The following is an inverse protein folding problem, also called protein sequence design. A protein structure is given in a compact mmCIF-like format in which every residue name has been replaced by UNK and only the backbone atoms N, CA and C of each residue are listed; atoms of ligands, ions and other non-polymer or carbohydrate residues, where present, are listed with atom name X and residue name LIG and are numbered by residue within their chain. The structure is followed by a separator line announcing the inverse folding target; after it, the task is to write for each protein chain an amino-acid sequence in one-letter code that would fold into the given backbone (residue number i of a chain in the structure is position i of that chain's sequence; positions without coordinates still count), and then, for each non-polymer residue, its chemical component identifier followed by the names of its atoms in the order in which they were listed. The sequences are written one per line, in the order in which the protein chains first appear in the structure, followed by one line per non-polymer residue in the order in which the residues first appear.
data_IF_605009364854
#
_entry.id   IF_605009364854
#
_cell.length_a   1.000
_cell.length_b   1.000
_cell.length_c   1.000
_cell.angle_alpha   90.00
_cell.angle_beta   90.00
_cell.angle_gamma   90.00
#
_symmetry.space_group_name_H-M   'P 1'
#
loop_
_entity.id
_entity.type
_entity.pdbx_description
1 polymer ?
#
# COMPACT_ATOMS: atom_id res chain seq x y z
N UNK A 1 7.54 -1.99 14.62
CA UNK A 1 8.06 -3.44 14.25
C UNK A 1 8.87 -3.87 12.72
N UNK A 2 10.17 -4.45 12.94
CA UNK A 2 10.41 -4.05 11.37
C UNK A 2 10.69 -5.96 11.32
N UNK A 3 11.19 -6.37 9.89
CA UNK A 3 11.13 -8.02 9.39
C UNK A 3 12.40 -7.91 8.86
N UNK A 4 13.37 -8.48 9.34
CA UNK A 4 14.99 -8.29 8.78
C UNK A 4 14.72 -10.35 8.42
N UNK A 5 15.74 -10.15 7.53
CA UNK A 5 16.48 -11.54 6.75
C UNK A 5 17.04 -11.05 5.42
N UNK A 6 17.85 -12.30 4.87
CA UNK A 6 18.48 -12.06 3.71
C UNK A 6 18.12 -11.65 2.31
N UNK A 7 18.95 -11.52 1.38
CA UNK A 7 17.98 -11.28 0.15
C UNK A 7 16.89 -12.71 -0.39
N UNK A 8 15.87 -12.02 -1.60
CA UNK A 8 15.59 -13.04 -1.46
C UNK A 8 14.60 -13.85 -0.62
N UNK A 9 14.68 -13.94 0.77
CA UNK A 9 14.01 -14.85 1.99
C UNK A 9 12.46 -14.53 2.19
N UNK A 10 11.65 -13.30 1.13
CA UNK A 10 10.23 -13.23 0.85
C UNK A 10 9.94 -12.12 1.65
N UNK A 11 10.64 -11.26 2.35
CA UNK A 11 10.09 -10.00 2.95
C UNK A 11 10.07 -9.05 2.07
N UNK A 12 9.50 -8.91 0.84
CA UNK A 12 8.87 -8.15 -0.22
C UNK A 12 7.76 -8.72 -0.71
N UNK A 13 7.74 -10.22 -0.93
CA UNK A 13 6.42 -11.00 -0.90
C UNK A 13 5.88 -10.73 0.33
N UNK A 14 5.68 -11.11 1.37
CA UNK A 14 5.15 -10.93 2.90
C UNK A 14 4.71 -9.23 2.82
N UNK A 15 5.17 -8.31 1.91
CA UNK A 15 4.60 -6.87 2.29
C UNK A 15 4.06 -6.57 1.61
N UNK A 16 3.68 -7.21 0.06
CA UNK A 16 3.00 -6.89 -1.06
C UNK A 16 1.74 -7.48 -0.75
N UNK A 17 1.86 -8.94 -0.45
CA UNK A 17 0.52 -9.80 0.26
C UNK A 17 -0.39 -9.29 1.40
N UNK A 18 0.64 -8.52 2.23
CA UNK A 18 -0.38 -7.44 3.41
C UNK A 18 -0.77 -6.47 2.57
N UNK A 19 -0.17 -5.80 2.13
CA UNK A 19 -1.08 -4.74 1.41
C UNK A 19 -2.01 -5.28 -0.24
N UNK A 20 -2.54 -6.17 -0.15
CA UNK A 20 -3.17 -6.68 -1.14
C UNK A 20 -2.54 -6.79 -2.36
N UNK A 21 -1.66 -6.38 -2.62
CA UNK A 21 -0.93 -6.82 -3.87
C UNK A 21 -0.73 -8.01 -4.75
N UNK A 22 -0.07 -8.93 -3.91
CA UNK A 22 -0.02 -10.58 -4.09
C UNK A 22 -1.22 -11.31 -3.08
N UNK A 23 -1.87 -12.47 -3.59
CA UNK A 23 -2.07 -13.29 -3.04
C UNK A 23 -1.50 -13.83 -2.08
N UNK A 24 -1.94 -14.52 -0.91
CA UNK A 24 -1.55 -15.47 -0.39
C UNK A 24 -2.29 -16.45 -0.43
N UNK A 25 -1.36 -18.00 -0.49
CA UNK A 25 -2.15 -19.31 -0.63
C UNK A 25 -2.98 -19.38 0.15
N UNK A 26 -3.04 -19.44 1.37
CA UNK A 26 -3.59 -19.93 3.00
C UNK A 26 -3.51 -18.85 3.78
N UNK A 27 -4.56 -19.09 4.75
CA UNK A 27 -4.27 -18.69 6.20
C UNK A 27 -4.98 -17.09 6.35
N UNK A 28 -4.55 -16.08 7.06
CA UNK A 28 -5.67 -15.02 7.56
C UNK A 28 -4.56 -13.93 7.46
N UNK A 29 -5.28 -12.83 7.41
CA UNK A 29 -4.51 -11.05 7.91
C UNK A 29 -5.68 -10.23 8.14
N UNK A 30 -5.45 -10.24 9.18
CA UNK A 30 -6.30 -8.97 9.88
C UNK A 30 -5.44 -8.03 10.41
N UNK A 31 -6.43 -6.61 9.84
CA UNK A 31 -5.26 -5.19 10.59
C UNK A 31 -6.83 -4.40 11.00
N UNK A 32 -6.69 -4.27 12.27
CA UNK A 32 -7.06 -3.06 13.05
C UNK A 32 -8.65 -3.80 12.72
N UNK A 33 -9.32 -5.04 13.06
CA UNK A 33 -10.22 -5.93 13.30
C UNK A 33 -10.69 -6.25 12.30
N UNK A 34 -10.71 -5.64 10.90
CA UNK A 34 -10.68 -5.71 9.22
C UNK A 34 -9.62 -7.46 8.57
N UNK A 35 -10.74 -8.25 7.84
CA UNK A 35 -10.05 -8.87 7.57
C UNK A 35 -10.08 -8.06 6.46
N UNK A 36 -8.05 -8.42 5.88
CA UNK A 36 -7.37 -8.17 4.58
C UNK A 36 -6.70 -9.11 3.85
N UNK A 37 -7.40 -10.06 3.44
CA UNK A 37 -7.00 -11.17 2.88
C UNK A 37 -7.50 -10.96 1.47
N UNK A 38 -8.60 -10.18 0.77
CA UNK A 38 -9.17 -10.06 -0.53
C UNK A 38 -7.78 -8.78 -1.12
N UNK A 39 -7.63 -9.19 -2.43
CA UNK A 39 -7.07 -7.73 -3.10
C UNK A 39 -7.63 -6.80 -3.21
N UNK A 40 -6.51 -5.91 -2.72
CA UNK A 40 -6.48 -4.37 -2.99
C UNK A 40 -7.62 -3.73 -3.63
N UNK A 41 -7.61 -3.96 -4.55
CA UNK A 41 -9.18 -3.55 -5.96
C UNK A 41 -10.59 -4.44 -5.19
N UNK A 42 -10.32 -5.17 -4.25
CA UNK A 42 -11.63 -5.33 -4.08
C UNK A 42 -11.91 -5.29 -1.94
N UNK A 43 -11.04 -4.17 -1.74
CA UNK A 43 -11.14 -3.79 -0.73
C UNK A 43 -11.96 -2.10 -0.68
N UNK A 44 -12.30 -1.82 0.49
CA UNK A 44 -13.18 -0.78 0.51
C UNK A 44 -12.00 0.53 1.05
N UNK A 45 -12.70 1.65 0.40
CA UNK A 45 -11.53 2.83 0.41
C UNK A 45 -11.02 3.17 1.79
N UNK A 46 -11.80 2.79 2.71
CA UNK A 46 -11.34 2.97 3.93
C UNK A 46 -10.15 1.87 4.35
N UNK A 47 -10.09 0.92 4.24
CA UNK A 47 -9.10 0.44 3.75
C UNK A 47 -8.00 0.29 3.37
N UNK A 48 -7.76 0.49 2.11
CA UNK A 48 -6.70 1.35 1.77
C UNK A 48 -6.52 2.68 1.88
N UNK A 49 -6.86 2.85 2.81
CA UNK A 49 -6.74 4.79 3.18
C UNK A 49 -5.72 3.85 4.38
N UNK A 50 -6.17 3.37 5.25
CA UNK A 50 -5.45 3.03 6.86
C UNK A 50 -3.82 2.09 5.69
N UNK A 51 -3.63 1.17 5.04
CA UNK A 51 -3.30 0.51 4.53
C UNK A 51 -2.34 0.97 3.24
N UNK A 52 -1.27 1.76 3.36
CA UNK A 52 -0.54 2.65 1.94
C UNK A 52 1.02 1.77 2.03
N UNK A 53 1.66 1.42 0.98
CA UNK A 53 2.97 1.19 0.54
C UNK A 53 3.74 2.22 0.21
N UNK A 54 4.72 2.11 0.82
CA UNK A 54 6.30 3.27 -0.06
C UNK A 54 7.15 2.00 -0.73
N UNK A 55 7.56 2.10 -2.00
CA UNK A 55 8.30 0.98 -2.68
C UNK A 55 9.60 1.11 -2.35
N UNK A 56 10.41 0.26 -2.39
CA UNK A 56 11.62 0.37 -2.04
C UNK A 56 12.36 1.26 -2.91
N UNK A 57 12.11 1.21 -4.38
CA UNK A 57 12.25 2.24 -5.79
C UNK A 57 11.50 3.55 -5.66
N UNK A 58 11.81 4.24 -5.06
CA UNK A 58 10.49 5.41 -5.36
C UNK A 58 10.67 6.23 -6.65
N UNK A 59 11.88 6.42 -7.03
CA UNK A 59 12.27 7.07 -8.42
C UNK A 59 11.29 6.22 -9.32
N UNK A 60 11.51 4.94 -9.45
CA UNK A 60 10.32 4.37 -10.84
C UNK A 60 9.02 4.00 -10.32
N UNK A 61 8.55 5.04 -9.03
CA UNK A 61 7.22 4.96 -8.70
C UNK A 61 6.82 6.32 -9.25
N UNK A 62 7.38 7.50 -9.52
CA UNK A 62 6.89 8.65 -9.94
C UNK A 62 6.86 9.01 -11.61
N UNK A 63 6.15 9.50 -12.12
CA UNK A 63 6.06 9.88 -13.36
C UNK A 63 6.59 11.38 -13.33
N UNK A 64 7.86 11.49 -14.27
CA UNK A 64 8.22 12.73 -14.48
C UNK A 64 7.72 13.63 -15.44
N UNK A 65 6.47 13.31 -15.60
CA UNK A 65 5.58 13.98 -16.92
C UNK A 65 4.43 15.25 -15.22
N UNK A 66 4.88 14.33 -14.40
CA UNK A 66 4.02 15.50 -13.31
C UNK A 66 4.77 15.94 -11.85
N UNK A 67 4.72 17.54 -11.45
CA UNK A 67 5.23 17.46 -10.89
C UNK A 67 5.26 16.84 -9.24
N UNK A 68 6.22 16.73 -8.51
CA UNK A 68 6.16 16.33 -7.13
C UNK A 68 4.61 16.51 -6.15
N UNK A 69 4.51 17.86 -6.43
CA UNK A 69 3.12 18.40 -5.64
C UNK A 69 1.94 17.92 -6.28
N UNK A 70 1.94 17.49 -7.46
CA UNK A 70 0.53 16.88 -7.65
C UNK A 70 0.67 15.45 -7.39
N UNK A 71 1.86 14.80 -7.68
CA UNK A 71 1.53 13.45 -7.33
C UNK A 71 1.53 12.80 -5.57
N UNK A 72 2.23 13.95 -4.75
CA UNK A 72 1.65 13.43 -3.42
C UNK A 72 0.59 13.84 -3.73
N UNK A 73 -0.08 15.18 -4.29
CA UNK A 73 -1.52 15.77 -3.63
C UNK A 73 -2.56 14.72 -4.09
N UNK A 74 -2.33 13.39 -5.51
CA UNK A 74 -3.33 13.06 -5.51
C UNK A 74 -4.03 12.20 -4.75
N UNK A 75 -3.32 11.03 -3.75
CA UNK A 75 -3.49 10.38 -2.92
C UNK A 75 -4.33 11.00 -1.76
N UNK A 76 -3.80 12.54 -1.37
CA UNK A 76 -4.34 13.26 -0.58
C UNK A 76 -5.89 14.03 -0.73
N UNK A 77 -6.12 14.07 -1.99
CA UNK A 77 -7.27 14.33 -2.75
C UNK A 77 -8.50 13.09 -2.68
N UNK A 78 -8.03 11.98 -3.20
CA UNK A 78 -8.51 10.84 -3.69
C UNK A 78 -9.30 10.41 -2.32
N UNK A 79 -8.46 10.65 -0.92
CA UNK A 79 -8.94 9.95 0.53
C UNK A 79 -9.42 11.15 1.51
N UNK A 80 -9.42 12.13 0.86
CA UNK A 80 -10.34 13.59 1.50
C UNK A 80 -9.56 13.69 2.64
N UNK A 81 -8.43 13.75 2.66
CA UNK A 81 -7.61 14.20 3.73
C UNK A 81 -7.18 15.79 3.76
N UNK A 82 -7.80 16.30 2.51
CA UNK A 82 -7.44 17.70 2.38
C UNK A 82 -9.03 18.92 2.13
N UNK A 83 -9.50 19.65 3.02
CA UNK A 83 -10.30 20.11 2.30
C UNK A 83 -9.91 21.51 1.50
N UNK A 84 -10.52 21.33 1.01
CA UNK A 84 -10.49 23.15 -0.42
C UNK A 84 -10.91 24.03 0.46
N UNK A 85 -9.90 24.63 0.68
CA UNK A 85 -9.76 26.12 1.18
C UNK A 85 -9.38 27.24 0.15
#
# INVERSE_FOLDING_TARGET
MGIVGESGCGKSTLAKTIVGLESPISGKLKFLGFDILAPVVKRDERLVKELQMVFQNPDSTLNPSFSVGYQIGRPLRRFRKVSHN
#
